data_IF_660285881250
#
_entry.id   IF_660285881250
#
_cell.length_a   1.000
_cell.length_b   1.000
_cell.length_c   1.000
_cell.angle_alpha   90.00
_cell.angle_beta   90.00
_cell.angle_gamma   90.00
#
_symmetry.space_group_name_H-M   'P 1'
#
loop_
_entity.id
_entity.type
_entity.pdbx_description
1 polymer ?
#
# COMPACT_ATOMS: atom_id res chain seq x y z
N UNK A 1 18.94 -1.17 13.36
CA UNK A 1 18.35 -2.33 13.39
C UNK A 1 17.27 -2.26 12.22
N UNK A 2 16.82 -3.02 11.16
CA UNK A 2 16.14 -2.50 10.00
C UNK A 2 14.65 -3.81 10.64
N UNK A 3 13.27 -3.37 10.22
CA UNK A 3 12.60 -4.03 10.49
C UNK A 3 11.18 -3.98 9.52
N UNK A 4 11.07 -4.67 9.03
CA UNK A 4 10.19 -5.09 8.19
C UNK A 4 8.28 -4.50 8.97
N UNK A 5 7.80 -3.50 8.16
CA UNK A 5 7.13 -3.17 8.82
C UNK A 5 5.37 -3.22 8.38
N UNK A 6 4.60 -3.81 8.82
CA UNK A 6 3.30 -3.62 8.15
C UNK A 6 2.21 -2.84 9.10
N UNK A 7 1.69 -2.38 8.31
CA UNK A 7 0.36 -1.23 8.57
C UNK A 7 -0.78 -1.76 8.18
N UNK A 8 -2.09 -1.60 9.36
CA UNK A 8 -3.42 -1.79 9.42
C UNK A 8 -3.91 -0.44 8.84
N UNK A 9 -4.60 -0.91 7.73
CA UNK A 9 -5.70 -0.01 6.80
C UNK A 9 -7.20 -0.31 7.17
N UNK A 10 -8.04 0.72 7.47
CA UNK A 10 -9.48 -0.32 6.97
C UNK A 10 -10.24 -0.94 5.75
N UNK A 11 -10.78 -2.16 5.58
CA UNK A 11 -11.07 -2.34 4.58
C UNK A 11 -12.46 -1.86 3.94
N UNK A 12 -13.05 -0.87 4.51
CA UNK A 12 -14.23 0.21 4.54
C UNK A 12 -13.99 1.35 3.84
N UNK A 13 -11.88 1.70 3.81
CA UNK A 13 -11.45 2.74 3.43
C UNK A 13 -11.66 3.42 1.88
N UNK A 14 -12.64 4.48 1.23
CA UNK A 14 -13.07 4.86 0.86
C UNK A 14 -12.13 5.25 -0.52
N UNK A 15 -10.80 5.14 -0.36
CA UNK A 15 -9.51 5.21 -1.21
C UNK A 15 -10.10 3.36 -2.03
N UNK A 16 -10.40 2.63 -1.32
CA UNK A 16 -10.80 1.25 -2.37
C UNK A 16 -11.52 2.20 -3.12
N UNK A 17 -12.84 2.31 -3.12
CA UNK A 17 -13.42 3.04 -4.24
C UNK A 17 -12.86 3.51 -5.61
N UNK A 18 -12.21 4.13 -5.11
CA UNK A 18 -11.85 5.36 -5.83
C UNK A 18 -10.25 5.43 -5.62
N UNK A 19 -9.27 4.58 -6.62
CA UNK A 19 -7.61 4.58 -6.31
C UNK A 19 -7.61 5.90 -6.79
N UNK A 20 -6.22 6.38 -6.43
CA UNK A 20 -6.02 7.67 -6.62
C UNK A 20 -4.32 7.79 -6.70
N UNK A 21 -3.54 6.44 -5.82
CA UNK A 21 -2.24 7.13 -5.90
C UNK A 21 -1.66 5.97 -7.13
N UNK A 22 -0.87 7.20 -8.67
CA UNK A 22 -0.05 6.37 -9.26
C UNK A 22 1.32 5.58 -8.61
N UNK A 23 1.29 4.84 -9.37
CA UNK A 23 2.86 3.58 -9.44
C UNK A 23 2.81 3.18 -10.80
N UNK A 24 4.14 2.88 -10.71
CA UNK A 24 4.91 1.81 -11.48
C UNK A 24 5.24 3.05 -13.20
N UNK A 25 5.04 2.58 -14.35
CA UNK A 25 5.89 2.76 -15.43
C UNK A 25 4.29 3.94 -15.91
N UNK A 26 4.63 4.25 -17.16
CA UNK A 26 3.43 5.02 -18.29
C UNK A 26 3.04 4.13 -19.48
N UNK A 27 2.14 3.61 -19.61
CA UNK A 27 1.34 3.12 -20.73
C UNK A 27 0.72 4.04 -21.90
N UNK A 28 0.55 3.24 -22.92
CA UNK A 28 -0.30 4.23 -23.81
C UNK A 28 -1.85 3.22 -23.27
N UNK A 29 -2.74 3.94 -24.06
CA UNK A 29 -4.40 3.46 -24.04
C UNK A 29 -4.46 2.18 -24.44
N UNK A 30 -4.06 1.69 -24.96
CA UNK A 30 -4.42 0.02 -25.88
C UNK A 30 -3.17 -1.09 -25.20
N UNK A 31 -2.42 -0.63 -24.04
CA UNK A 31 -1.18 -1.10 -23.54
C UNK A 31 -2.59 -1.39 -22.41
N UNK A 32 -3.00 -0.19 -21.68
CA UNK A 32 -3.68 0.04 -20.16
C UNK A 32 -5.00 -0.87 -20.60
N UNK A 33 -5.40 -0.84 -21.32
CA UNK A 33 -7.11 -1.42 -21.74
C UNK A 33 -6.79 -2.80 -21.69
N UNK A 34 -5.45 -3.34 -22.43
CA UNK A 34 -5.21 -4.79 -22.18
C UNK A 34 -5.02 -5.01 -20.71
N UNK A 35 -3.98 -4.39 -19.78
CA UNK A 35 -3.79 -4.86 -18.44
C UNK A 35 -5.13 -4.67 -17.83
N UNK A 36 -6.02 -3.54 -17.73
CA UNK A 36 -7.28 -3.42 -17.28
C UNK A 36 -8.10 -4.78 -17.39
N UNK A 37 -8.72 -5.80 -19.13
CA UNK A 37 -8.83 -6.83 -18.83
C UNK A 37 -8.05 -7.82 -18.33
N UNK A 38 -6.75 -8.15 -18.65
CA UNK A 38 -5.85 -9.10 -17.71
C UNK A 38 -5.88 -9.35 -16.30
N UNK A 39 -5.14 -8.08 -15.64
CA UNK A 39 -4.82 -8.01 -14.74
C UNK A 39 -6.18 -7.53 -13.24
N UNK A 40 -7.32 -6.82 -14.34
CA UNK A 40 -8.06 -6.33 -13.49
C UNK A 40 -7.88 -4.90 -12.78
N UNK A 41 -6.48 -4.27 -13.40
CA UNK A 41 -5.88 -2.96 -12.27
C UNK A 41 -7.08 -1.73 -13.08
N UNK A 42 -6.48 -0.58 -12.21
CA UNK A 42 -7.38 0.62 -12.12
C UNK A 42 -6.46 1.61 -12.99
N UNK A 43 -6.57 2.01 -13.94
CA UNK A 43 -5.64 3.23 -14.79
C UNK A 43 -6.49 4.80 -14.68
N UNK A 44 -5.44 5.41 -14.57
CA UNK A 44 -5.96 6.87 -14.96
C UNK A 44 -4.91 7.51 -15.40
N UNK A 45 -5.15 8.72 -16.57
CA UNK A 45 -4.76 10.06 -17.36
C UNK A 45 -3.67 10.09 -16.63
N UNK A 46 -2.52 10.10 -17.35
CA UNK A 46 -1.10 10.84 -16.73
C UNK A 46 -0.58 12.18 -17.91
N UNK A 47 -1.55 12.53 -17.92
CA UNK A 47 -0.71 13.55 -19.34
C UNK A 47 -1.73 12.88 -20.14
N UNK A 48 -0.33 12.34 -21.71
CA UNK A 48 -0.33 12.17 -23.08
C UNK A 48 -0.78 10.40 -22.56
N UNK A 49 -0.37 9.58 -20.81
CA UNK A 49 -0.21 8.35 -20.77
C UNK A 49 -0.77 8.46 -20.01
N UNK A 50 -1.42 7.00 -19.13
CA UNK A 50 -1.95 5.97 -18.54
C UNK A 50 -0.91 5.43 -17.60
N UNK A 51 -1.57 5.71 -16.26
CA UNK A 51 -0.52 5.35 -15.18
C UNK A 51 -1.58 4.12 -13.95
N UNK A 52 -1.54 3.18 -13.69
CA UNK A 52 -1.64 2.24 -12.66
C UNK A 52 -2.41 3.14 -11.45
N UNK A 53 -3.18 3.06 -11.21
CA UNK A 53 -3.54 3.78 -9.58
C UNK A 53 -4.32 2.41 -8.79
N UNK A 54 -3.56 2.84 -7.11
CA UNK A 54 -3.79 2.41 -6.60
C UNK A 54 -4.68 2.98 -5.16
N UNK A 55 -5.21 1.79 -4.81
CA UNK A 55 -5.85 2.69 -3.12
C UNK A 55 -4.69 3.05 -2.32
N UNK A 56 -5.02 4.07 -1.42
CA UNK A 56 -3.89 5.18 -0.76
C UNK A 56 -4.84 5.21 0.69
N UNK A 57 -5.18 3.97 1.10
CA UNK A 57 -5.99 4.50 2.41
C UNK A 57 -5.39 5.08 3.68
N UNK A 58 -6.12 5.46 4.79
CA UNK A 58 -5.47 6.42 5.80
C UNK A 58 -4.73 4.92 6.47
N UNK A 59 -3.49 5.16 6.78
CA UNK A 59 -2.93 3.93 8.35
C UNK A 59 -3.51 4.16 9.46
N UNK A 60 -4.27 3.31 10.18
CA UNK A 60 -4.75 3.26 11.25
C UNK A 60 -3.66 2.52 12.50
N UNK A 61 -2.57 1.36 12.41
CA UNK A 61 -2.29 1.09 13.59
C UNK A 61 -0.95 0.92 12.49
N UNK A 62 1.04 0.42 12.93
CA UNK A 62 1.54 -0.34 12.47
C UNK A 62 1.80 -1.43 13.84
N UNK A 63 2.08 -2.80 12.94
CA UNK A 63 1.41 -3.87 13.49
C UNK A 63 2.80 -3.86 14.66
N UNK A 64 3.79 -3.44 14.01
CA UNK A 64 5.17 -3.87 15.00
C UNK A 64 5.78 -2.81 15.97
N UNK A 65 4.87 -2.24 16.32
CA UNK A 65 4.66 -0.67 17.00
C UNK A 65 5.40 -0.99 18.62
N UNK A 66 5.09 -2.21 19.10
CA UNK A 66 5.92 -2.54 20.59
C UNK A 66 7.43 -3.00 20.51
N UNK A 67 7.51 -3.85 19.14
CA UNK A 67 8.92 -4.34 18.73
C UNK A 67 9.66 -3.17 18.42
N UNK A 68 9.17 -1.56 17.33
CA UNK A 68 9.91 -0.54 17.45
C UNK A 68 10.12 0.07 18.59
N UNK A 69 9.31 0.18 19.46
CA UNK A 69 9.11 0.84 21.06
C UNK A 69 10.67 0.41 21.77
N UNK A 70 10.36 -1.29 21.55
CA UNK A 70 11.23 -1.74 22.51
C UNK A 70 12.30 -2.30 22.06
N UNK A 71 13.12 -1.66 21.01
CA UNK A 71 14.26 -1.83 19.99
C UNK A 71 14.48 0.14 20.33
N UNK A 72 13.67 0.64 20.20
CA UNK A 72 14.11 2.12 20.89
C UNK A 72 14.64 2.50 22.12
N UNK A 73 13.88 1.67 23.23
CA UNK A 73 14.47 1.34 24.36
C UNK A 73 15.92 1.04 25.04
N UNK A 74 16.54 0.05 24.22
CA UNK A 74 17.51 -0.59 24.01
C UNK A 74 18.30 0.43 23.27
N UNK A 75 18.46 1.91 23.32
CA UNK A 75 19.23 2.64 22.47
C UNK A 75 19.37 2.44 20.66
N UNK A 76 18.76 1.69 20.08
CA UNK A 76 18.93 1.30 18.64
C UNK A 76 18.64 2.22 18.04
N UNK A 77 19.35 2.90 16.81
CA UNK A 77 19.14 3.54 15.83
C UNK A 77 17.97 2.50 15.04
N UNK A 78 16.55 2.61 14.57
CA UNK A 78 15.48 1.67 14.10
C UNK A 78 15.18 2.53 12.48
N UNK A 79 15.71 1.73 12.13
CA UNK A 79 14.56 2.03 10.32
C UNK A 79 13.28 0.82 10.32
N UNK A 80 12.14 1.94 10.19
CA UNK A 80 10.91 1.13 10.10
C UNK A 80 9.98 1.96 9.38
N UNK A 81 8.62 1.48 8.61
CA UNK A 81 7.62 1.96 8.11
C UNK A 81 8.28 2.39 6.56
N UNK A 82 9.14 1.07 6.33
CA UNK A 82 9.84 1.69 4.61
C UNK A 82 8.87 1.97 3.59
N UNK A 83 8.90 2.78 2.57
CA UNK A 83 7.73 3.31 1.70
C UNK A 83 6.17 3.19 2.11
N UNK A 84 5.93 3.67 3.65
CA UNK A 84 4.52 3.32 4.18
C UNK A 84 4.71 2.49 5.00
N UNK A 85 5.12 1.48 4.73
CA UNK A 85 4.58 -0.21 5.36
C UNK A 85 3.96 -1.01 4.76
N UNK A 86 3.72 -2.13 4.92
CA UNK A 86 3.32 -3.14 3.98
C UNK A 86 1.59 -3.12 4.64
N UNK A 87 0.62 -2.99 3.65
CA UNK A 87 -0.90 -2.44 3.87
C UNK A 87 -1.34 -3.78 4.34
N UNK A 88 -1.79 -4.29 5.35
CA UNK A 88 -2.49 -5.24 5.95
C UNK A 88 -4.33 -4.73 6.29
N UNK A 89 -5.21 -5.99 6.50
CA UNK A 89 -6.18 -5.67 7.23
C UNK A 89 -6.17 -6.80 8.04
N UNK A 90 -6.86 -6.60 9.12
CA UNK A 90 -7.04 -7.56 10.55
C UNK A 90 -8.26 -7.72 10.49
N UNK A 91 -7.96 -9.78 10.37
CA UNK A 91 -9.26 -10.30 10.02
C UNK A 91 -9.20 -11.46 11.59
N UNK A 92 -10.09 -12.56 11.60
CA UNK A 92 -10.02 -12.95 13.08
C UNK A 92 -9.08 -14.50 12.68
N UNK A 93 -8.79 -14.39 11.82
CA UNK A 93 -7.50 -15.51 11.31
C UNK A 93 -6.17 -15.03 10.92
N UNK A 94 -6.27 -13.47 11.43
CA UNK A 94 -4.84 -13.03 11.57
C UNK A 94 -4.80 -11.71 10.23
N UNK A 95 -3.35 -11.00 9.81
CA UNK A 95 -3.45 -10.01 8.67
C UNK A 95 -3.60 -10.40 7.61
N UNK A 96 -4.06 -9.97 6.91
CA UNK A 96 -4.16 -10.37 5.20
C UNK A 96 -3.89 -9.40 4.43
N UNK A 97 -3.09 -9.34 3.63
CA UNK A 97 -2.35 -8.15 2.67
C UNK A 97 -3.57 -7.68 2.07
N UNK A 98 -3.24 -6.23 1.43
CA UNK A 98 -4.12 -5.97 0.60
C UNK A 98 -3.42 -5.25 -0.21
N UNK A 99 -4.25 -5.27 -1.35
CA UNK A 99 -3.65 -3.96 -2.62
C UNK A 99 -3.55 -2.57 -2.24
N UNK A 100 -2.33 -1.73 -1.79
CA UNK A 100 -2.91 -0.87 -1.26
C UNK A 100 -1.27 0.19 -1.14
N UNK A 101 -1.18 1.12 -1.20
CA UNK A 101 0.38 2.07 -0.69
C UNK A 101 0.10 3.21 -0.11
#
# INVERSE_FOLDING_TARGET
>A
SVLLTRVEVSEDDPAFQNPTKYIGPVYNQSQAECLRAEKKWQFKADGNYFRRVVPSPQPQRIVECQAIRALISLDHLVICNGGGGVPVIDRADGYHGIEAV
#
